data_IF_288149949544
#
_entry.id   IF_288149949544
#
_cell.length_a   1.000
_cell.length_b   1.000
_cell.length_c   1.000
_cell.angle_alpha   90.00
_cell.angle_beta   90.00
_cell.angle_gamma   90.00
#
_symmetry.space_group_name_H-M   'P 1'
#
loop_
_entity.id
_entity.type
_entity.pdbx_description
1 polymer ?
#
# COMPACT_ATOMS: atom_id res chain seq x y z
N UNK A 1 -42.41 31.59 8.35
CA UNK A 1 -41.06 31.72 8.00
C UNK A 1 -40.83 31.99 7.16
N UNK A 2 -39.98 32.96 5.71
CA UNK A 2 -40.03 32.99 4.98
C UNK A 2 -38.43 31.87 4.75
N UNK A 3 -38.89 31.05 4.52
CA UNK A 3 -37.38 30.15 3.30
C UNK A 3 -36.82 31.08 2.78
N UNK A 4 -35.11 31.06 3.53
CA UNK A 4 -34.27 32.39 2.78
C UNK A 4 -34.30 31.76 1.46
N UNK A 5 -34.52 32.14 0.13
CA UNK A 5 -33.66 31.58 -0.77
C UNK A 5 -32.59 31.99 -0.85
N UNK A 6 -31.76 29.96 -1.60
CA UNK A 6 -30.67 30.14 -1.92
C UNK A 6 -30.27 31.63 -2.71
N UNK A 7 -28.91 31.65 -2.65
CA UNK A 7 -28.34 32.77 -3.71
C UNK A 7 -28.70 32.14 -5.22
N UNK A 8 -28.70 33.23 -6.24
CA UNK A 8 -29.31 32.88 -7.73
C UNK A 8 -28.40 32.49 -8.56
N UNK A 9 -27.10 32.47 -7.63
CA UNK A 9 -26.33 31.80 -8.93
C UNK A 9 -26.11 30.31 -8.25
N UNK A 10 -27.00 29.49 -7.52
CA UNK A 10 -26.74 28.12 -6.79
C UNK A 10 -27.75 27.46 -7.74
N UNK A 11 -28.75 28.35 -8.64
CA UNK A 11 -29.65 27.13 -9.27
C UNK A 11 -28.93 26.89 -10.98
N UNK A 12 -28.05 26.37 -11.25
CA UNK A 12 -27.75 25.37 -12.17
C UNK A 12 -27.34 24.07 -11.90
N UNK A 13 -27.31 23.14 -12.46
CA UNK A 13 -27.53 21.91 -12.63
C UNK A 13 -25.78 20.92 -12.00
N UNK A 14 -24.75 22.19 -12.25
CA UNK A 14 -23.48 22.20 -11.71
C UNK A 14 -23.28 22.08 -10.37
N UNK A 15 -23.72 22.98 -9.77
CA UNK A 15 -24.10 23.05 -8.71
C UNK A 15 -24.95 22.05 -7.53
N UNK A 16 -26.10 21.92 -8.43
CA UNK A 16 -26.98 20.57 -7.57
C UNK A 16 -26.30 19.12 -7.60
N UNK A 17 -25.50 19.33 -8.97
CA UNK A 17 -24.81 17.77 -8.85
C UNK A 17 -23.38 17.88 -8.00
N UNK A 18 -22.82 18.94 -7.55
CA UNK A 18 -22.09 18.86 -6.35
C UNK A 18 -22.80 18.79 -5.16
N UNK A 19 -23.66 19.51 -5.04
CA UNK A 19 -24.15 19.20 -3.35
C UNK A 19 -24.74 17.79 -3.37
N UNK A 20 -25.37 17.20 -3.95
CA UNK A 20 -25.68 15.98 -4.32
C UNK A 20 -24.11 15.02 -4.16
N UNK A 21 -23.52 14.73 -4.94
CA UNK A 21 -22.07 14.50 -4.58
C UNK A 21 -21.44 14.70 -3.59
N UNK A 22 -21.22 15.87 -2.92
CA UNK A 22 -20.63 16.12 -1.55
C UNK A 22 -22.04 15.59 -0.58
N UNK A 23 -22.93 16.04 -0.79
CA UNK A 23 -24.24 15.10 0.56
C UNK A 23 -23.96 13.43 0.66
N UNK A 24 -24.30 12.98 -0.53
CA UNK A 24 -23.82 11.42 -0.78
C UNK A 24 -22.81 10.63 -0.56
N UNK A 25 -21.42 11.18 -0.98
CA UNK A 25 -20.31 11.00 -0.22
C UNK A 25 -19.43 11.15 1.26
N UNK A 26 -20.44 12.33 1.73
CA UNK A 26 -19.83 12.62 2.78
C UNK A 26 -21.12 11.98 4.19
N UNK A 27 -22.11 11.37 3.46
CA UNK A 27 -23.01 10.38 4.51
C UNK A 27 -22.62 9.11 4.28
N UNK A 28 -22.29 8.91 3.01
CA UNK A 28 -21.54 7.36 2.90
C UNK A 28 -20.47 7.32 3.83
N UNK A 29 -19.30 8.13 3.75
CA UNK A 29 -18.22 8.27 4.70
C UNK A 29 -19.08 7.91 5.85
N UNK A 30 -19.33 9.36 6.74
CA UNK A 30 -19.80 9.23 7.55
C UNK A 30 -20.47 7.91 8.50
N UNK A 31 -20.89 6.82 7.38
CA UNK A 31 -21.84 5.73 8.13
C UNK A 31 -20.49 4.98 8.20
N UNK A 32 -19.94 4.73 6.74
CA UNK A 32 -18.32 3.67 7.01
C UNK A 32 -17.40 3.65 8.29
N UNK A 33 -17.77 5.05 7.96
CA UNK A 33 -16.57 5.49 9.74
C UNK A 33 -17.45 5.26 11.23
N UNK A 34 -18.36 5.37 10.70
CA UNK A 34 -19.53 4.41 12.18
C UNK A 34 -19.26 3.57 12.03
N UNK A 35 -19.39 2.45 10.55
CA UNK A 35 -19.03 1.35 11.06
C UNK A 35 -17.34 0.82 11.62
N UNK A 36 -17.07 1.50 10.95
CA UNK A 36 -15.27 0.97 11.19
C UNK A 36 -15.32 1.46 13.21
N UNK A 37 -15.65 2.37 13.58
CA UNK A 37 -15.51 2.76 15.12
C UNK A 37 -16.29 1.88 16.01
N UNK A 38 -17.84 0.98 15.62
CA UNK A 38 -18.42 -0.08 16.14
C UNK A 38 -17.96 -1.31 15.92
N UNK A 39 -17.01 -1.94 14.73
CA UNK A 39 -16.58 -2.95 14.99
C UNK A 39 -15.35 -3.36 15.01
N UNK A 40 -14.85 -2.72 15.88
CA UNK A 40 -13.24 -2.52 16.73
C UNK A 40 -12.28 -4.20 16.35
N UNK A 41 -13.13 -5.26 16.83
CA UNK A 41 -12.23 -6.44 16.75
C UNK A 41 -11.99 -7.03 15.52
N UNK A 42 -12.75 -7.10 14.02
CA UNK A 42 -12.51 -7.38 13.20
C UNK A 42 -12.73 -6.62 11.46
N UNK A 43 -11.99 -5.00 11.59
CA UNK A 43 -12.19 -4.48 10.71
C UNK A 43 -10.78 -4.32 10.05
N UNK A 44 -9.92 -4.16 8.74
CA UNK A 44 -8.78 -4.54 8.18
C UNK A 44 -8.20 -3.36 8.95
N UNK A 45 -7.09 -2.89 9.65
CA UNK A 45 -6.43 -1.66 9.56
C UNK A 45 -6.21 -0.77 8.61
N UNK A 46 -6.44 -1.03 7.40
CA UNK A 46 -5.67 -0.78 6.38
C UNK A 46 -7.21 -0.10 5.69
N UNK A 47 -8.84 -0.46 5.75
CA UNK A 47 -9.79 0.02 5.70
C UNK A 47 -10.19 1.45 6.15
N UNK A 48 -9.21 1.77 7.40
CA UNK A 48 -9.37 3.63 7.41
C UNK A 48 -8.96 4.26 6.96
N UNK A 49 -7.33 3.24 6.29
CA UNK A 49 -6.60 4.00 5.31
C UNK A 49 -7.54 4.70 4.16
N UNK A 50 -8.19 3.64 3.19
CA UNK A 50 -8.72 3.44 2.20
C UNK A 50 -9.96 4.79 2.77
N UNK A 51 -10.85 4.54 3.03
CA UNK A 51 -11.84 5.90 3.84
C UNK A 51 -11.13 7.07 3.63
N UNK A 52 -10.20 7.58 4.52
CA UNK A 52 -9.48 8.77 4.33
C UNK A 52 -8.68 9.15 2.84
N UNK A 53 -8.36 8.11 1.58
CA UNK A 53 -7.75 8.04 0.98
C UNK A 53 -8.70 8.47 -0.26
N UNK A 54 -9.96 7.83 -0.17
CA UNK A 54 -10.68 7.58 -1.51
C UNK A 54 -12.10 8.79 -1.13
N UNK A 55 -12.38 8.82 0.13
CA UNK A 55 -13.64 9.77 0.59
C UNK A 55 -13.61 10.71 0.51
N UNK A 56 -12.25 12.05 1.00
CA UNK A 56 -12.08 13.65 1.07
C UNK A 56 -11.81 13.41 -0.54
N UNK A 57 -11.21 12.90 -1.79
CA UNK A 57 -11.43 13.74 -3.04
C UNK A 57 -12.67 13.76 -3.44
N UNK A 58 -13.27 12.67 -2.92
CA UNK A 58 -14.74 12.75 -3.57
C UNK A 58 -15.49 13.33 -3.32
N UNK A 59 -15.71 13.43 -1.76
CA UNK A 59 -16.31 14.94 -1.06
C UNK A 59 -16.13 16.40 -1.44
N UNK A 60 -14.56 16.43 -1.61
CA UNK A 60 -13.59 17.58 -1.87
C UNK A 60 -14.35 17.92 -3.59
N UNK A 61 -13.84 17.11 -4.19
CA UNK A 61 -15.02 17.50 -5.83
C UNK A 61 -16.17 17.52 -5.71
N UNK A 62 -16.90 17.04 -4.69
CA UNK A 62 -18.28 17.93 -5.18
C UNK A 62 -18.41 18.71 -4.11
N UNK A 63 -17.86 19.54 -3.33
CA UNK A 63 -17.51 20.88 -2.89
C UNK A 63 -17.07 21.55 -3.77
N UNK A 64 -16.32 21.33 -5.05
CA UNK A 64 -15.53 22.40 -5.92
C UNK A 64 -16.33 22.36 -7.02
N UNK A 65 -17.75 21.49 -7.16
CA UNK A 65 -18.26 21.64 -8.39
C UNK A 65 -19.21 23.07 -7.85
N UNK A 66 -19.73 23.16 -6.82
CA UNK A 66 -20.76 23.90 -5.96
C UNK A 66 -20.14 25.78 -6.99
N UNK A 67 -18.87 25.93 -5.99
CA UNK A 67 -18.27 27.50 -6.97
C UNK A 67 -18.08 27.69 -7.95
N UNK A 68 -17.55 26.30 -8.73
CA UNK A 68 -17.57 25.91 -10.49
C UNK A 68 -18.65 26.62 -10.61
N UNK A 69 -19.91 26.10 -10.34
CA UNK A 69 -21.13 25.98 -11.17
C UNK A 69 -21.43 27.28 -10.66
N UNK A 70 -21.57 27.73 -10.08
CA UNK A 70 -21.76 29.55 -9.44
C UNK A 70 -20.84 30.32 -10.47
N UNK A 71 -19.81 30.14 -10.51
CA UNK A 71 -18.83 31.53 -11.15
C UNK A 71 -18.78 30.69 -12.82
N UNK A 72 -19.37 29.95 -13.36
CA UNK A 72 -19.82 29.39 -14.26
C UNK A 72 -21.18 29.84 -14.85
N UNK A 73 -22.08 30.49 -13.91
CA UNK A 73 -23.76 30.90 -13.97
C UNK A 73 -23.45 31.84 -14.16
N UNK A 74 -22.40 32.65 -12.99
CA UNK A 74 -22.23 33.94 -13.04
C UNK A 74 -21.71 35.14 -14.03
N UNK A 75 -20.42 34.11 -14.85
CA UNK A 75 -19.75 34.50 -16.05
C UNK A 75 -21.03 34.56 -17.20
N UNK A 76 -21.91 33.26 -17.31
CA UNK A 76 -23.16 33.27 -18.40
C UNK A 76 -23.84 34.62 -17.81
N UNK A 77 -24.28 34.85 -17.07
CA UNK A 77 -25.50 36.01 -16.87
C UNK A 77 -24.91 37.38 -17.14
N UNK A 78 -23.63 37.22 -16.99
CA UNK A 78 -22.38 38.64 -16.82
C UNK A 78 -22.60 39.08 -18.58
N UNK A 79 -22.61 37.80 -19.54
CA UNK A 79 -22.46 38.00 -21.00
C UNK A 79 -23.44 37.86 -21.58
N UNK A 80 -24.84 37.72 -20.90
CA UNK A 80 -25.82 37.96 -21.72
C UNK A 80 -26.59 39.06 -21.02
N UNK A 81 -26.25 40.13 -20.52
CA UNK A 81 -26.59 41.03 -19.75
C UNK A 81 -27.85 40.53 -18.89
N UNK A 82 -28.15 39.81 -19.04
CA UNK A 82 -29.52 39.26 -18.49
C UNK A 82 -29.40 39.27 -16.54
N UNK A 83 -30.64 40.37 -15.76
CA UNK A 83 -30.49 40.53 -14.88
C UNK A 83 -31.16 39.24 -14.27
N UNK A 84 -30.43 38.21 -12.76
CA UNK A 84 -31.78 37.34 -12.84
C UNK A 84 -32.90 37.59 -12.26
N UNK A 85 -33.20 37.01 -13.64
CA UNK A 85 -35.14 36.80 -12.99
C UNK A 85 -35.10 35.56 -11.81
N UNK A 86 -35.95 35.46 -11.10
CA UNK A 86 -35.77 34.57 -9.93
C UNK A 86 -36.45 33.07 -10.73
N UNK A 87 -34.97 32.84 -11.41
CA UNK A 87 -34.46 31.10 -11.03
C UNK A 87 -34.72 30.55 -9.65
N UNK A 88 -36.22 29.85 -10.08
CA UNK A 88 -36.48 28.91 -8.37
C UNK A 88 -36.26 27.46 -9.06
N UNK A 89 -35.77 26.73 -8.19
CA UNK A 89 -35.91 25.41 -8.24
C UNK A 89 -37.30 25.32 -8.54
N UNK A 90 -37.81 23.53 -8.84
CA UNK A 90 -38.73 22.78 -8.94
C UNK A 90 -39.80 23.09 -7.37
N UNK A 91 -40.93 23.65 -7.29
CA UNK A 91 -41.36 24.00 -5.89
C UNK A 91 -42.00 22.34 -5.44
N UNK A 92 -40.98 21.68 -4.77
CA UNK A 92 -42.17 20.55 -4.16
C UNK A 92 -42.98 20.99 -2.82
N UNK A 93 -43.72 20.74 -2.93
CA UNK A 93 -45.38 20.16 -2.82
C UNK A 93 -45.52 19.07 -2.22
N UNK A 94 -44.87 18.66 -0.64
CA UNK A 94 -45.46 17.08 -0.34
C UNK A 94 -47.24 16.91 -0.11
N UNK A 95 -47.66 18.16 -0.34
CA UNK A 95 -49.23 18.08 -0.37
C UNK A 95 -49.79 17.01 -1.38
N UNK A 96 -49.34 17.20 -2.64
CA UNK A 96 -49.43 16.65 -3.67
C UNK A 96 -48.83 15.10 -3.88
N UNK A 97 -49.68 14.14 -4.16
CA UNK A 97 -49.08 12.75 -4.33
C UNK A 97 -48.26 12.25 -5.42
N UNK A 98 -47.78 13.14 -5.91
CA UNK A 98 -47.10 13.37 -7.22
C UNK A 98 -45.45 13.44 -6.31
N UNK A 99 -45.38 14.49 -5.84
CA UNK A 99 -44.06 15.04 -5.38
C UNK A 99 -44.27 14.50 -3.71
N UNK A 100 -45.10 13.84 -3.38
CA UNK A 100 -44.95 13.02 -2.29
C UNK A 100 -44.16 11.25 -2.52
N UNK A 101 -44.36 10.82 -3.68
CA UNK A 101 -43.75 10.11 -3.99
C UNK A 101 -42.59 9.84 -4.55
N UNK A 102 -42.84 10.56 -5.09
CA UNK A 102 -41.25 11.54 -5.61
C UNK A 102 -40.39 11.57 -5.07
N UNK A 103 -40.23 12.30 -3.63
CA UNK A 103 -39.94 12.57 -2.55
C UNK A 103 -39.95 11.25 -1.61
N UNK A 104 -40.57 10.29 -1.46
CA UNK A 104 -40.28 8.84 -0.95
C UNK A 104 -39.46 8.04 -1.62
N UNK A 105 -40.02 8.03 -3.10
CA UNK A 105 -38.83 6.82 -3.64
C UNK A 105 -37.64 8.11 -3.89
N UNK A 106 -37.01 8.70 -3.90
CA UNK A 106 -35.67 9.78 -3.81
C UNK A 106 -34.82 9.86 -2.39
N UNK A 107 -36.28 9.18 -1.42
CA UNK A 107 -35.25 9.14 -0.05
C UNK A 107 -34.96 7.57 0.41
N UNK A 108 -35.84 7.18 -0.70
CA UNK A 108 -35.77 5.26 0.42
C UNK A 108 -34.51 4.84 -1.02
N UNK A 109 -34.45 5.20 -2.25
CA UNK A 109 -33.53 5.05 -2.93
C UNK A 109 -32.59 5.26 -2.56
N UNK A 110 -32.22 6.49 -2.06
CA UNK A 110 -31.68 7.49 -1.60
C UNK A 110 -30.39 6.51 -0.74
N UNK A 111 -31.08 6.15 0.79
CA UNK A 111 -30.95 5.37 1.45
C UNK A 111 -30.19 3.78 1.27
N UNK A 112 -31.24 3.13 -0.26
CA UNK A 112 -30.44 2.07 -0.32
C UNK A 112 -29.06 2.21 -1.10
N UNK A 113 -28.98 3.19 -1.93
CA UNK A 113 -27.95 3.47 -2.58
C UNK A 113 -26.78 3.53 -1.55
N UNK A 114 -26.81 4.55 -0.57
CA UNK A 114 -25.61 4.93 0.50
C UNK A 114 -25.66 3.52 0.84
N UNK A 115 -26.21 2.55 1.11
CA UNK A 115 -26.12 0.80 2.13
C UNK A 115 -25.26 0.44 0.78
N UNK A 116 -25.90 0.26 -0.36
CA UNK A 116 -25.00 -0.78 -0.82
C UNK A 116 -24.25 -0.11 -1.46
N UNK A 117 -23.72 1.41 -1.89
CA UNK A 117 -22.23 1.80 -1.86
C UNK A 117 -21.64 1.60 -0.61
N UNK A 118 -21.68 1.31 0.36
CA UNK A 118 -20.80 1.32 1.69
C UNK A 118 -20.64 -0.10 1.80
N UNK A 119 -22.00 -1.01 1.36
CA UNK A 119 -20.83 -2.60 1.17
C UNK A 119 -20.22 -3.06 0.34
N UNK A 120 -20.50 -2.08 -0.53
CA UNK A 120 -19.43 -2.65 -2.29
C UNK A 120 -18.01 -1.91 -2.11
N UNK A 121 -18.02 -0.85 -1.28
CA UNK A 121 -16.98 -0.49 -1.16
C UNK A 121 -15.86 -1.60 -0.21
N UNK A 122 -17.04 -1.18 0.68
CA UNK A 122 -16.24 -2.38 1.39
C UNK A 122 -15.27 -3.62 1.22
N UNK A 123 -16.75 -4.19 0.53
CA UNK A 123 -16.25 -5.79 -0.24
C UNK A 123 -14.95 -5.50 -1.44
N UNK A 124 -15.43 -4.60 -2.41
CA UNK A 124 -14.27 -4.21 -3.58
C UNK A 124 -12.90 -3.95 -2.64
N UNK A 125 -12.74 -3.24 -1.43
CA UNK A 125 -11.63 -2.67 -0.96
C UNK A 125 -11.06 -4.17 -0.30
N UNK A 126 -11.66 -5.41 0.01
CA UNK A 126 -11.03 -6.51 0.66
C UNK A 126 -10.91 -7.23 0.01
N UNK A 127 -11.94 -7.66 -1.57
CA UNK A 127 -11.36 -8.31 -2.36
C UNK A 127 -9.58 -7.86 -3.00
N UNK A 128 -9.25 -6.38 -3.65
CA UNK A 128 -8.42 -5.97 -4.08
C UNK A 128 -7.11 -6.10 -3.34
N UNK A 129 -7.08 -6.45 -2.10
CA UNK A 129 -6.23 -6.67 -1.19
C UNK A 129 -5.82 -8.39 -0.92
N UNK A 130 -7.04 -8.99 -1.21
CA UNK A 130 -6.87 -10.39 -1.00
C UNK A 130 -5.57 -11.16 -2.26
N UNK A 131 -5.16 -12.51 -1.31
CA UNK A 131 -4.32 -13.36 -2.40
C UNK A 131 -5.08 -14.16 -3.97
N UNK A 132 -6.82 -14.19 -3.70
CA UNK A 132 -6.88 -14.28 -4.48
C UNK A 132 -7.20 -13.45 -5.90
N UNK A 133 -7.36 -11.68 -5.57
CA UNK A 133 -7.11 -10.96 -6.69
C UNK A 133 -5.89 -10.91 -7.27
N UNK A 134 -4.53 -10.62 -6.10
CA UNK A 134 -3.27 -10.35 -6.19
C UNK A 134 -2.84 -11.55 -7.16
N UNK A 135 -2.70 -13.04 -7.45
CA UNK A 135 -2.45 -14.21 -7.97
C UNK A 135 -2.98 -14.84 -8.69
N UNK A 136 -4.46 -14.52 -9.25
CA UNK A 136 -5.27 -15.68 -9.51
C UNK A 136 -6.02 -14.74 -10.98
N UNK A 137 -6.24 -13.36 -10.35
CA UNK A 137 -7.04 -12.43 -11.46
C UNK A 137 -6.18 -12.40 -12.77
N UNK A 138 -4.93 -11.87 -12.70
CA UNK A 138 -4.13 -12.09 -13.95
C UNK A 138 -3.10 -12.97 -13.90
N UNK A 139 -3.85 -14.29 -13.98
CA UNK A 139 -3.22 -15.77 -13.95
C UNK A 139 -1.68 -15.91 -14.98
N UNK A 140 -1.65 -15.27 -16.01
CA UNK A 140 -0.55 -15.66 -17.18
C UNK A 140 0.07 -14.85 -16.42
N UNK A 141 0.31 -13.65 -15.74
CA UNK A 141 1.76 -12.59 -15.40
C UNK A 141 2.07 -12.77 -13.74
N UNK A 142 0.89 -13.46 -12.94
CA UNK A 142 1.13 -13.73 -11.65
C UNK A 142 1.20 -15.46 -11.15
N UNK A 143 1.30 -15.92 -12.11
CA UNK A 143 1.47 -17.51 -11.63
C UNK A 143 2.57 -17.63 -11.00
N UNK A 144 3.77 -17.48 -11.62
CA UNK A 144 4.91 -17.83 -11.27
C UNK A 144 5.17 -17.42 -9.36
N UNK A 145 4.23 -16.27 -9.56
CA UNK A 145 4.47 -15.67 -8.23
C UNK A 145 3.46 -15.99 -7.49
N UNK A 146 2.36 -16.33 -7.20
CA UNK A 146 1.40 -17.17 -6.68
C UNK A 146 2.08 -18.03 -6.33
N UNK A 147 2.34 -19.55 -7.35
CA UNK A 147 2.78 -20.62 -6.90
C UNK A 147 3.99 -20.27 -6.14
N UNK A 148 4.83 -19.25 -5.89
CA UNK A 148 5.92 -19.21 -5.36
C UNK A 148 4.95 -19.25 -3.64
N UNK A 149 4.53 -18.44 -3.75
CA UNK A 149 4.14 -17.79 -2.70
C UNK A 149 3.22 -19.22 -1.46
N UNK A 150 2.86 -20.08 -2.63
CA UNK A 150 1.63 -21.00 -2.31
C UNK A 150 2.58 -22.09 -1.25
N UNK A 151 4.05 -22.07 -1.82
CA UNK A 151 5.24 -22.65 -0.95
C UNK A 151 5.90 -22.16 -0.38
N UNK A 152 5.57 -20.71 0.00
CA UNK A 152 6.66 -20.40 0.77
C UNK A 152 6.09 -20.46 2.76
N UNK A 153 6.89 -19.90 3.79
CA UNK A 153 6.30 -19.90 4.87
C UNK A 153 5.58 -18.86 5.79
N UNK A 154 4.90 -18.06 4.04
CA UNK A 154 4.24 -17.04 3.96
C UNK A 154 2.89 -17.15 3.67
N UNK A 155 2.57 -18.16 3.05
CA UNK A 155 1.50 -19.02 2.75
C UNK A 155 0.45 -18.74 3.04
N UNK A 156 0.01 -18.29 4.62
CA UNK A 156 -0.97 -17.69 4.82
C UNK A 156 -0.77 -16.10 5.38
N UNK A 157 -0.57 -15.53 4.80
CA UNK A 157 -0.48 -14.07 5.04
C UNK A 157 -0.73 -13.34 3.56
N UNK A 158 -1.38 -12.59 3.82
CA UNK A 158 -1.96 -11.78 2.56
C UNK A 158 -0.95 -11.09 1.60
N UNK A 159 -0.78 -11.22 0.16
CA UNK A 159 0.00 -10.25 -0.62
C UNK A 159 0.06 -9.09 0.00
N UNK A 160 -0.78 -8.49 0.43
CA UNK A 160 -1.01 -6.99 0.82
C UNK A 160 -0.15 -6.26 1.80
N UNK A 161 -0.26 -7.74 2.98
CA UNK A 161 0.51 -7.02 4.02
C UNK A 161 2.31 -6.94 3.88
N UNK A 162 2.45 -7.22 2.40
CA UNK A 162 4.30 -7.27 2.33
C UNK A 162 3.89 -6.52 1.44
N UNK A 163 3.53 -5.68 0.31
CA UNK A 163 2.99 -5.59 -1.18
C UNK A 163 2.20 -3.97 -1.01
N UNK A 164 1.06 -4.07 0.27
CA UNK A 164 0.56 -2.60 -0.37
C UNK A 164 1.08 -1.72 0.91
N UNK A 165 1.12 -2.32 1.87
CA UNK A 165 1.78 -1.90 3.44
C UNK A 165 0.62 -0.82 4.19
N UNK A 166 0.99 -0.81 5.65
CA UNK A 166 0.01 -0.08 6.45
C UNK A 166 0.25 1.61 5.62
N UNK A 167 -0.14 2.05 6.09
CA UNK A 167 -0.36 3.66 5.88
C UNK A 167 -0.96 4.38 4.51
N UNK A 168 -1.92 5.50 4.62
CA UNK A 168 -2.10 6.25 3.77
C UNK A 168 -1.53 6.31 2.28
N UNK A 169 -0.04 7.07 2.22
CA UNK A 169 0.81 7.20 1.39
C UNK A 169 1.46 6.17 0.39
N UNK A 170 1.46 4.65 1.58
CA UNK A 170 1.74 3.43 0.62
C UNK A 170 0.69 2.97 -0.44
N UNK A 171 -0.57 2.90 0.85
CA UNK A 171 -1.80 2.25 -0.14
C UNK A 171 -1.92 3.23 -1.77
N UNK A 172 -2.08 4.82 -1.18
CA UNK A 172 -1.74 5.57 -2.80
C UNK A 172 -0.92 4.84 -3.30
N UNK A 173 0.21 4.72 -3.09
CA UNK A 173 1.25 4.30 -4.12
C UNK A 173 1.32 2.99 -4.82
N UNK A 174 0.80 2.23 -3.66
CA UNK A 174 0.86 0.67 -4.46
C UNK A 174 -0.58 0.63 -5.64
N UNK A 175 -1.75 1.63 -5.21
CA UNK A 175 -2.73 1.29 -6.19
C UNK A 175 -2.16 2.24 -7.32
N UNK A 176 -1.54 3.34 -7.41
CA UNK A 176 -1.55 4.04 -8.31
C UNK A 176 -0.28 2.97 -9.55
N UNK A 177 0.59 2.70 -8.61
CA UNK A 177 1.47 1.49 -9.55
C UNK A 177 0.74 0.02 -10.01
N UNK A 178 -0.15 -0.45 -9.34
CA UNK A 178 -1.13 -1.61 -9.85
C UNK A 178 -1.92 -0.83 -10.87
N UNK A 179 -2.90 0.31 -11.14
CA UNK A 179 -3.01 0.69 -12.44
C UNK A 179 -2.48 1.07 -13.41
N UNK A 180 -1.45 1.18 -13.07
CA UNK A 180 -0.12 1.22 -14.19
C UNK A 180 0.31 -0.61 -14.86
N UNK A 181 0.19 -1.19 -13.55
CA UNK A 181 0.38 -2.62 -13.94
C UNK A 181 -0.88 -3.26 -14.70
N UNK A 182 -2.14 -2.93 -14.48
CA UNK A 182 -2.97 -3.27 -15.23
C UNK A 182 -3.00 -2.77 -16.40
N UNK A 183 -3.09 -1.00 -16.73
CA UNK A 183 -2.79 -0.72 -18.24
C UNK A 183 -1.39 -1.32 -18.53
N UNK A 184 -0.09 -1.42 -18.37
CA UNK A 184 1.08 -1.84 -18.88
C UNK A 184 0.69 -4.00 -19.45
N UNK A 185 -0.29 -4.25 -18.78
CA UNK A 185 -0.57 -5.48 -18.98
C UNK A 185 -1.74 -5.79 -20.13
N UNK A 186 -2.58 -5.04 -20.17
CA UNK A 186 -3.33 -4.79 -20.75
C UNK A 186 -2.90 -4.36 -22.24
N UNK A 187 -1.88 -3.68 -22.33
CA UNK A 187 -1.44 -3.09 -23.66
C UNK A 187 0.16 -3.95 -23.90
N UNK A 188 0.42 -4.95 -23.50
CA UNK A 188 1.39 -5.82 -23.61
C UNK A 188 2.78 -4.88 -23.47
N UNK A 189 3.04 -4.40 -22.39
CA UNK A 189 4.42 -3.74 -22.75
C UNK A 189 4.69 -3.86 -21.07
N UNK A 190 5.35 -4.47 -20.84
CA UNK A 190 5.85 -5.04 -19.61
C UNK A 190 7.38 -5.98 -19.60
N UNK A 191 8.49 -5.96 -19.39
CA UNK A 191 9.56 -6.47 -19.57
C UNK A 191 9.44 -8.36 -19.44
N UNK A 192 10.11 -9.05 -19.40
CA UNK A 192 9.57 -10.88 -19.47
C UNK A 192 11.50 -10.69 -19.80
N UNK A 193 12.13 -11.49 -18.22
CA UNK A 193 10.86 -11.75 -17.41
C UNK A 193 10.95 -10.43 -16.40
N UNK A 194 9.86 -10.56 -15.75
CA UNK A 194 9.37 -9.49 -14.28
C UNK A 194 10.64 -9.20 -13.68
N UNK A 195 11.16 -8.05 -13.39
CA UNK A 195 12.71 -7.73 -12.69
C UNK A 195 11.97 -7.89 -11.02
N UNK A 196 12.64 -8.35 -10.23
CA UNK A 196 12.33 -8.00 -8.69
C UNK A 196 11.90 -6.66 -7.88
N UNK A 197 10.92 -6.42 -7.67
CA UNK A 197 11.05 -4.94 -7.11
C UNK A 197 11.36 -4.20 -5.93
N UNK A 198 12.95 -5.12 -5.80
CA UNK A 198 13.36 -4.20 -4.34
C UNK A 198 13.78 -3.05 -4.34
N UNK A 199 13.58 -2.37 -5.49
CA UNK A 199 13.73 -0.73 -5.61
C UNK A 199 11.94 0.18 -4.93
N UNK A 200 11.25 -0.53 -4.89
CA UNK A 200 10.12 -0.34 -4.79
C UNK A 200 9.27 -0.79 -3.60
N UNK A 201 10.03 -1.68 -2.54
CA UNK A 201 9.73 -2.98 -1.57
C UNK A 201 9.90 -1.44 -0.48
N UNK A 202 8.60 -1.71 0.65
CA UNK A 202 8.84 -0.87 1.37
C UNK A 202 10.04 -1.75 2.52
N UNK A 203 10.63 -0.73 3.45
CA UNK A 203 12.15 -1.14 4.33
C UNK A 203 11.48 -1.87 5.02
N UNK A 204 12.39 -3.22 5.34
CA UNK A 204 12.14 -3.84 6.55
C UNK A 204 11.41 -4.02 7.57
N UNK A 205 11.81 -2.71 8.31
CA UNK A 205 10.82 -2.64 9.83
C UNK A 205 9.13 -1.88 9.70
N UNK A 206 9.06 -1.79 8.21
CA UNK A 206 7.66 -1.63 7.87
C UNK A 206 6.78 -3.04 7.66
N UNK A 207 7.96 -4.22 7.21
CA UNK A 207 7.04 -4.90 6.55
C UNK A 207 7.25 -6.45 7.36
N UNK A 208 9.09 -7.12 7.14
CA UNK A 208 9.36 -8.06 7.84
C UNK A 208 9.34 -7.87 9.80
N UNK A 209 9.82 -6.62 10.07
CA UNK A 209 9.58 -6.98 11.88
C UNK A 209 8.24 -6.46 11.99
N UNK A 210 7.18 -6.51 11.48
CA UNK A 210 5.88 -6.17 12.14
C UNK A 210 5.82 -7.62 12.58
N UNK A 211 6.36 -8.76 11.80
CA UNK A 211 6.26 -10.14 12.80
C UNK A 211 7.47 -10.78 12.91
N UNK A 212 8.73 -9.96 12.85
CA UNK A 212 9.82 -10.69 13.17
C UNK A 212 11.14 -9.82 13.84
N UNK A 213 10.97 -9.98 14.79
CA UNK A 213 11.15 -8.73 15.62
C UNK A 213 12.71 -9.32 15.83
N UNK A 214 13.54 -8.25 15.54
CA UNK A 214 15.41 -8.06 15.68
C UNK A 214 15.51 -8.28 17.20
N UNK A 215 14.67 -7.79 17.96
CA UNK A 215 15.34 -8.05 19.66
C UNK A 215 15.28 -9.34 19.79
N UNK A 216 14.88 -10.41 18.97
CA UNK A 216 14.85 -11.92 19.79
C UNK A 216 16.08 -12.40 19.21
N UNK A 217 16.81 -12.68 20.06
CA UNK A 217 17.70 -13.61 19.52
C UNK A 217 17.50 -15.33 19.20
N UNK A 218 17.93 -16.12 18.48
CA UNK A 218 17.60 -17.62 18.01
C UNK A 218 18.02 -17.76 18.20
N UNK A 219 19.62 -17.78 18.07
CA UNK A 219 20.93 -18.38 18.53
C UNK A 219 21.39 -19.30 17.37
N UNK A 220 22.29 -20.23 17.24
CA UNK A 220 22.93 -20.87 16.20
C UNK A 220 21.86 -21.85 16.00
N UNK A 221 22.09 -22.57 14.37
CA UNK A 221 20.77 -23.35 14.19
C UNK A 221 21.88 -24.42 13.54
N UNK A 222 21.91 -25.94 14.32
CA UNK A 222 22.32 -27.04 13.78
C UNK A 222 21.58 -27.76 13.06
N UNK A 223 21.97 -28.07 11.79
CA UNK A 223 21.37 -29.03 10.43
C UNK A 223 22.39 -30.01 10.01
N UNK A 224 22.29 -31.27 10.57
CA UNK A 224 22.66 -32.03 9.87
C UNK A 224 22.39 -32.90 8.35
N UNK A 225 23.35 -33.10 7.50
CA UNK A 225 22.87 -33.67 6.19
C UNK A 225 23.42 -34.99 6.34
N UNK A 226 22.23 -36.35 6.36
CA UNK A 226 22.63 -37.33 6.11
C UNK A 226 22.73 -37.85 4.95
N UNK A 227 24.25 -37.88 4.60
CA UNK A 227 25.07 -38.50 3.03
C UNK A 227 25.27 -40.11 2.88
N UNK A 228 25.21 -40.88 2.52
CA UNK A 228 25.96 -42.14 2.49
C UNK A 228 26.73 -41.99 1.06
N UNK A 229 27.89 -42.74 1.21
CA UNK A 229 28.68 -43.03 0.67
C UNK A 229 28.81 -44.23 -0.52
N UNK A 230 28.93 -43.88 -1.77
CA UNK A 230 28.66 -44.96 -3.34
C UNK A 230 29.72 -45.85 -2.83
N UNK A 231 29.66 -46.60 -1.92
CA UNK A 231 30.44 -47.40 -1.61
C UNK A 231 29.46 -49.30 -1.15
N UNK A 232 30.09 -50.45 -1.56
CA UNK A 232 29.21 -51.57 -1.31
C UNK A 232 28.64 -50.87 0.45
N UNK A 233 29.40 -50.95 1.19
CA UNK A 233 28.66 -51.17 2.73
C UNK A 233 27.99 -49.72 2.88
N UNK A 234 27.73 -48.71 1.72
CA UNK A 234 26.58 -47.81 2.35
C UNK A 234 26.99 -46.98 3.60
N UNK A 235 28.52 -46.67 3.55
CA UNK A 235 29.18 -45.83 4.65
C UNK A 235 28.26 -44.21 4.78
N UNK A 236 27.68 -43.86 6.42
CA UNK A 236 27.40 -43.30 6.87
C UNK A 236 28.60 -42.10 6.83
N UNK A 237 28.03 -40.88 5.94
CA UNK A 237 28.81 -39.29 5.77
C UNK A 237 27.93 -38.07 5.60
N UNK A 238 27.40 -37.95 7.61
CA UNK A 238 27.23 -36.83 7.96
C UNK A 238 27.80 -35.66 7.56
N UNK A 239 27.54 -34.78 7.21
CA UNK A 239 27.46 -33.30 7.30
C UNK A 239 26.64 -32.74 8.27
N UNK A 240 28.00 -31.90 9.46
CA UNK A 240 26.93 -31.24 9.94
C UNK A 240 27.30 -29.62 9.78
N UNK A 241 26.82 -29.06 9.60
CA UNK A 241 26.17 -27.73 9.41
C UNK A 241 25.82 -26.75 10.79
N UNK A 242 26.73 -26.05 11.48
CA UNK A 242 26.50 -25.13 12.08
C UNK A 242 25.81 -23.71 11.55
N UNK A 243 24.65 -23.38 11.54
CA UNK A 243 24.60 -21.64 10.76
C UNK A 243 24.41 -21.05 12.25
N UNK A 244 25.47 -20.27 12.41
CA UNK A 244 25.22 -18.81 13.14
C UNK A 244 24.02 -17.97 12.85
N UNK A 245 23.10 -18.12 12.77
CA UNK A 245 22.01 -17.24 12.49
C UNK A 245 22.04 -15.72 13.46
N UNK A 246 22.08 -16.20 14.49
CA UNK A 246 22.40 -14.75 15.12
C UNK A 246 21.25 -14.08 15.78
N UNK A 247 21.68 -12.98 16.01
CA UNK A 247 20.04 -11.78 16.40
C UNK A 247 20.75 -10.41 17.34
N UNK A 248 19.82 -10.05 17.70
CA UNK A 248 20.14 -8.50 18.31
C UNK A 248 19.64 -8.10 19.56
N UNK A 249 20.21 -8.63 21.29
CA UNK A 249 19.32 -8.27 22.31
C UNK A 249 20.82 -7.38 22.62
N UNK A 250 20.34 -5.84 22.66
CA UNK A 250 21.75 -5.36 23.41
C UNK A 250 21.74 -5.66 24.76
N UNK A 251 21.07 -6.45 25.64
CA UNK A 251 21.20 -6.81 26.85
C UNK A 251 21.99 -8.10 26.91
N UNK A 252 22.16 -8.89 26.11
CA UNK A 252 22.87 -9.79 25.63
C UNK A 252 24.43 -9.77 25.30
N UNK A 253 24.46 -8.43 24.46
CA UNK A 253 26.00 -7.65 24.72
C UNK A 253 26.66 -8.03 23.28
N UNK A 254 26.08 -8.76 22.13
CA UNK A 254 27.02 -9.48 21.16
C UNK A 254 25.80 -9.53 19.94
N UNK A 255 25.91 -8.20 19.21
CA UNK A 255 25.27 -8.23 17.65
C UNK A 255 26.03 -9.32 16.97
N UNK A 256 25.56 -10.86 16.69
CA UNK A 256 26.35 -11.89 16.38
C UNK A 256 25.68 -12.65 14.73
N UNK A 257 26.24 -13.51 14.37
CA UNK A 257 25.76 -13.94 13.28
C UNK A 257 25.55 -13.28 11.66
N UNK A 258 24.77 -14.08 10.87
CA UNK A 258 23.77 -13.15 9.68
C UNK A 258 23.16 -12.46 10.29
N UNK A 259 22.59 -12.37 11.20
CA UNK A 259 21.51 -11.39 11.64
C UNK A 259 21.70 -9.78 12.51
N UNK A 260 22.87 -10.27 12.58
CA UNK A 260 23.82 -8.81 12.87
C UNK A 260 23.19 -7.42 12.37
N UNK A 261 22.97 -7.31 10.71
CA UNK A 261 22.71 -6.14 10.00
C UNK A 261 21.34 -6.14 10.80
N UNK A 262 20.76 -6.46 11.52
CA UNK A 262 19.47 -6.08 11.85
C UNK A 262 19.50 -5.76 13.55
N UNK A 263 20.48 -5.31 13.84
CA UNK A 263 20.44 -5.02 15.21
C UNK A 263 20.90 -3.58 15.82
N UNK A 264 20.00 -2.89 16.14
CA UNK A 264 19.95 -1.52 16.63
C UNK A 264 21.41 -0.73 16.65
N UNK A 265 22.43 -1.61 17.42
CA UNK A 265 23.83 -1.29 17.93
C UNK A 265 24.22 -1.15 16.43
N UNK A 266 24.01 -1.93 15.60
CA UNK A 266 24.97 -2.15 14.20
C UNK A 266 24.27 -1.78 13.04
N UNK A 267 24.76 -0.91 12.20
CA UNK A 267 24.37 -0.21 10.79
C UNK A 267 25.78 -0.74 10.05
N UNK A 268 24.93 -2.12 8.85
CA UNK A 268 26.13 -2.49 7.71
C UNK A 268 25.16 -1.52 6.45
N UNK A 269 26.27 -0.90 5.75
CA UNK A 269 25.89 -0.40 4.26
C UNK A 269 27.30 -0.84 3.06
N UNK A 270 26.61 -1.34 2.22
CA UNK A 270 26.86 -1.32 0.90
C UNK A 270 26.81 -1.26 -0.13
N UNK A 271 28.06 -1.01 -0.84
CA UNK A 271 27.81 -0.87 -2.69
C UNK A 271 28.15 -2.20 -3.43
N UNK A 272 26.96 -1.85 -3.91
CA UNK A 272 26.96 -3.51 -5.49
C UNK A 272 27.42 -2.39 -6.83
N UNK A 273 28.03 -3.31 -7.56
CA UNK A 273 28.24 -3.43 -8.97
C UNK A 273 27.19 -3.48 -9.57
N UNK A 274 26.29 -4.45 -9.51
CA UNK A 274 25.25 -5.40 -9.55
C UNK A 274 23.82 -5.17 -9.49
N UNK A 275 22.78 -4.74 -10.52
CA UNK A 275 21.60 -4.84 -10.10
C UNK A 275 20.96 -6.00 -9.14
N UNK A 276 21.43 -7.62 -9.22
CA UNK A 276 20.90 -7.97 -8.41
C UNK A 276 21.85 -7.99 -7.00
N UNK A 277 22.70 -7.14 -6.66
CA UNK A 277 23.47 -7.53 -5.06
C UNK A 277 24.40 -8.41 -5.11
N UNK A 278 24.91 -9.28 -5.90
CA UNK A 278 25.95 -10.48 -5.40
C UNK A 278 26.85 -9.92 -5.82
N UNK A 279 27.68 -8.81 -6.46
CA UNK A 279 29.01 -8.25 -6.17
C UNK A 279 28.95 -6.94 -5.41
N UNK A 280 29.68 -7.73 -4.30
CA UNK A 280 29.49 -6.28 -3.02
C UNK A 280 31.13 -5.60 -2.99
N UNK A 281 31.29 -5.26 -3.66
CA UNK A 281 33.27 -4.72 -3.06
C UNK A 281 33.28 -4.09 -2.02
N UNK A 282 32.35 -3.63 -1.36
CA UNK A 282 32.20 -2.74 -0.29
C UNK A 282 31.47 -2.49 0.87
N UNK A 283 32.10 -2.52 1.68
CA UNK A 283 31.09 -2.88 2.63
C UNK A 283 31.46 -1.86 4.10
N UNK A 284 30.78 -0.96 4.72
CA UNK A 284 30.66 -0.25 6.27
C UNK A 284 30.05 -0.89 6.97
N UNK A 285 30.44 -0.97 8.15
CA UNK A 285 29.84 -1.15 9.30
C UNK A 285 30.19 -0.28 10.25
N UNK A 286 29.28 0.74 10.64
CA UNK A 286 28.94 1.41 11.70
C UNK A 286 28.73 0.68 13.05
N UNK A 287 29.28 1.45 14.10
CA UNK A 287 28.39 1.14 15.62
C UNK A 287 27.97 2.54 15.79
N UNK A 288 26.79 2.52 16.02
CA UNK A 288 26.46 4.10 16.28
C UNK A 288 26.44 4.62 17.60
N UNK A 289 26.64 3.54 18.53
CA UNK A 289 26.72 4.00 20.32
C UNK A 289 28.09 4.24 20.35
N UNK A 290 28.96 3.41 19.59
CA UNK A 290 30.29 4.00 20.07
C UNK A 290 31.13 5.32 19.08
N UNK A 291 30.32 5.39 17.95
CA UNK A 291 31.03 5.58 16.88
C UNK A 291 31.82 5.37 15.80
N UNK A 292 32.36 3.89 15.83
CA UNK A 292 33.33 3.69 15.68
C UNK A 292 32.82 2.93 13.87
N UNK A 293 33.66 3.09 12.95
CA UNK A 293 33.35 3.10 11.79
C UNK A 293 34.37 1.59 11.20
N UNK A 294 33.77 0.76 10.60
CA UNK A 294 34.72 -0.35 9.44
C UNK A 294 34.44 -0.35 8.38
N UNK A 295 35.33 -0.16 7.24
CA UNK A 295 35.53 -0.40 5.98
C UNK A 295 36.16 -1.20 5.41
N UNK A 296 34.91 -2.55 4.85
CA UNK A 296 35.90 -3.50 3.88
C UNK A 296 35.41 -3.40 2.44
N UNK A 297 36.94 -3.47 1.66
CA UNK A 297 36.98 -3.05 0.69
C UNK A 297 37.45 -4.81 -0.19
N UNK A 298 36.91 -5.07 -1.14
CA UNK A 298 37.61 -6.15 -2.02
C UNK A 298 39.10 -5.64 -2.57
N UNK A 299 40.07 -6.79 -1.94
CA UNK A 299 41.48 -6.55 -1.87
C UNK A 299 41.80 -6.67 -3.57
N UNK A 300 41.06 -8.01 -4.18
CA UNK A 300 41.43 -7.68 -5.54
C UNK A 300 40.59 -7.12 -6.68
N UNK A 301 39.66 -6.53 -6.48
CA UNK A 301 38.90 -5.93 -6.83
C UNK A 301 37.94 -4.68 -6.22
N UNK A 302 38.63 -3.92 -5.84
CA UNK A 302 38.10 -2.89 -5.00
C UNK A 302 37.18 -1.54 -6.17
N UNK A 303 36.33 -0.87 -5.16
CA UNK A 303 35.73 0.03 -6.13
C UNK A 303 36.99 1.78 -6.64
N UNK A 304 37.02 1.99 -7.55
CA UNK A 304 37.41 3.34 -7.61
C UNK A 304 36.86 4.56 -7.01
N UNK A 305 37.74 5.50 -7.35
CA UNK A 305 37.20 6.62 -6.40
C UNK A 305 36.02 7.54 -6.91
N UNK A 306 35.79 7.68 -8.55
CA UNK A 306 34.78 7.78 -8.95
C UNK A 306 33.89 6.77 -8.58
N UNK A 307 33.75 5.36 -8.83
CA UNK A 307 32.50 4.73 -8.74
C UNK A 307 32.17 4.98 -7.07
N UNK A 308 32.82 4.66 -5.98
CA UNK A 308 32.34 5.39 -4.60
C UNK A 308 31.67 6.75 -4.59
N UNK A 309 32.16 7.14 -5.39
CA UNK A 309 31.46 9.04 -5.41
C UNK A 309 29.88 9.03 -5.80
N UNK A 310 30.11 8.04 -6.93
CA UNK A 310 28.59 8.12 -7.43
C UNK A 310 27.52 6.90 -7.17
N UNK A 311 27.98 6.12 -6.43
CA UNK A 311 27.51 4.49 -5.96
C UNK A 311 26.66 5.16 -4.88
N UNK A 312 24.97 4.72 -5.03
CA UNK A 312 24.43 4.88 -3.80
C UNK A 312 24.53 3.65 -2.98
N UNK A 313 25.27 4.61 -1.70
CA UNK A 313 25.27 3.30 -0.60
C UNK A 313 23.75 2.94 0.09
N UNK A 314 23.72 1.45 -0.15
CA UNK A 314 22.62 0.63 0.73
C UNK A 314 22.48 0.36 1.95
N UNK A 315 21.62 0.53 3.24
CA UNK A 315 21.94 -0.30 4.24
C UNK A 315 21.05 -1.41 3.83
N UNK A 316 21.93 -2.70 4.80
CA UNK A 316 21.58 -3.81 4.51
C UNK A 316 20.30 -4.43 4.98
N UNK A 317 19.30 -4.95 4.48
CA UNK A 317 17.87 -5.21 5.16
C UNK A 317 17.27 -6.42 4.83
N UNK A 318 16.67 -7.01 5.68
CA UNK A 318 16.12 -8.71 5.38
C UNK A 318 15.81 -8.96 4.15
N UNK A 319 15.46 -8.00 3.30
CA UNK A 319 15.23 -8.37 1.91
C UNK A 319 16.49 -8.60 1.08
N UNK A 320 17.55 -7.95 1.66
CA UNK A 320 19.04 -7.99 0.62
C UNK A 320 19.45 -9.87 1.10
N UNK A 321 18.52 -9.83 1.78
CA UNK A 321 19.11 -11.88 2.39
C UNK A 321 17.93 -13.00 1.78
N UNK A 322 16.89 -12.14 1.93
CA UNK A 322 15.71 -12.95 1.68
C UNK A 322 14.61 -12.82 0.89
N UNK A 323 15.29 -11.90 -0.07
CA UNK A 323 14.59 -11.96 -1.52
C UNK A 323 14.83 -13.07 -2.34
N UNK A 324 14.65 -13.31 -3.33
CA UNK A 324 14.08 -14.16 -4.45
C UNK A 324 15.27 -14.03 -5.11
#
# INVERSE_FOLDING_TARGET
MKLKSFPQLTYNWITALGAVLALVSGVTLGVLLVVVFSLEDNVNPYFGIFLYTLGPPVLVLGLLLIPIGMVREWRRLKREGIRPEKARWPAIDLNRPAHRNFFLVFVVGGLIFVVISAVGTYGTYHFSESVTFCGTTCHEVMEPEYVSYQYSPHSRISCSECHVGSGANWYVKSKLSGAYQVWATLRNIYPRPIPTPIESLRPAQQTCEQCHWPERMIGSQQRSFYHVMYDEESTEWPIDMLLKTGGGDPKSGHAAGIHAHMNIAVEVHYIARDERRQDIPWIEVADPTTGRVTVYEDSENPLTEEEKASAVKRRMDCMDCHNR
#
